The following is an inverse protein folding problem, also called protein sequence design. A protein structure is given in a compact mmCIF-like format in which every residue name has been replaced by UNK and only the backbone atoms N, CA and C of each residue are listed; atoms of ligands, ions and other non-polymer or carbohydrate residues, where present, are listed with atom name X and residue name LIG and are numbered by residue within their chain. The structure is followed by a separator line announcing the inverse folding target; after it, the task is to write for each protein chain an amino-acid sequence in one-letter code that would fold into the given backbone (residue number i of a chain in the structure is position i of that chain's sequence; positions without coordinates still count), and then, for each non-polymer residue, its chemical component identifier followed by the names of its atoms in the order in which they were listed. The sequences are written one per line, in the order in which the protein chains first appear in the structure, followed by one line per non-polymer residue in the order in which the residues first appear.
data_IF_798922160574
#
_entry.id   IF_798922160574
#
_cell.length_a   1.000
_cell.length_b   1.000
_cell.length_c   1.000
_cell.angle_alpha   90.00
_cell.angle_beta   90.00
_cell.angle_gamma   90.00
#
_symmetry.space_group_name_H-M   'P 1'
#
loop_
_entity.id
_entity.type
_entity.pdbx_description
1 polymer ?
#
# COMPACT_ATOMS: atom_id res chain seq x y z
N UNK A 1 -53.14 5.13 -36.66
CA UNK A 1 -52.86 3.89 -37.15
C UNK A 1 -51.29 3.48 -37.47
N UNK A 2 -50.27 3.89 -36.24
CA UNK A 2 -48.86 3.67 -36.56
C UNK A 2 -48.07 1.99 -37.16
N UNK A 3 -47.93 2.32 -37.90
CA UNK A 3 -46.87 1.36 -38.43
C UNK A 3 -45.97 0.69 -37.83
N UNK A 4 -46.36 0.10 -36.87
CA UNK A 4 -44.79 -0.99 -36.14
C UNK A 4 -44.31 -2.20 -36.93
N UNK A 5 -44.58 -2.35 -37.97
CA UNK A 5 -43.55 -3.45 -38.73
C UNK A 5 -42.63 -3.48 -39.83
N UNK A 6 -41.70 -2.11 -39.68
CA UNK A 6 -40.52 -2.13 -40.58
C UNK A 6 -39.55 -2.43 -39.73
N UNK A 7 -39.08 -2.93 -38.46
CA UNK A 7 -37.84 -3.06 -37.81
C UNK A 7 -37.57 -4.03 -38.09
N UNK A 8 -37.82 -5.05 -38.40
CA UNK A 8 -37.27 -6.59 -38.89
C UNK A 8 -36.82 -6.55 -39.95
N UNK A 9 -37.23 -6.10 -41.47
CA UNK A 9 -36.72 -6.25 -42.71
C UNK A 9 -35.41 -5.10 -42.78
N UNK A 10 -35.53 -4.09 -41.77
CA UNK A 10 -33.91 -3.20 -41.99
C UNK A 10 -32.79 -3.73 -41.53
N UNK A 11 -33.12 -4.31 -40.27
CA UNK A 11 -31.85 -5.07 -39.69
C UNK A 11 -31.55 -6.54 -40.55
N UNK A 12 -32.29 -6.79 -41.03
CA UNK A 12 -32.07 -7.64 -42.17
C UNK A 12 -30.84 -7.23 -43.61
N UNK A 13 -31.81 -5.95 -43.61
CA UNK A 13 -30.96 -5.43 -44.51
C UNK A 13 -29.78 -5.14 -44.76
N UNK A 14 -29.18 -4.36 -43.53
CA UNK A 14 -28.22 -4.33 -43.10
C UNK A 14 -27.27 -5.05 -42.69
N UNK A 15 -27.74 -6.44 -42.42
CA UNK A 15 -26.59 -7.47 -42.45
C UNK A 15 -26.36 -8.24 -43.50
N UNK A 16 -27.00 -7.71 -44.44
CA UNK A 16 -26.80 -8.81 -45.76
C UNK A 16 -25.92 -7.88 -46.32
N UNK A 17 -25.29 -6.30 -46.34
CA UNK A 17 -23.95 -5.92 -46.96
C UNK A 17 -22.89 -5.92 -46.29
N UNK A 18 -21.47 -6.18 -46.74
CA UNK A 18 -20.43 -6.77 -45.66
C UNK A 18 -19.84 -5.22 -45.39
N UNK A 19 -20.05 -3.89 -46.19
CA UNK A 19 -19.83 -2.90 -45.51
C UNK A 19 -20.30 -2.14 -44.10
N UNK A 20 -21.53 -2.49 -44.44
CA UNK A 20 -22.76 -2.35 -43.14
C UNK A 20 -22.31 -3.46 -41.58
N UNK A 21 -22.14 -4.37 -42.13
CA UNK A 21 -21.17 -5.59 -41.10
C UNK A 21 -19.86 -4.68 -40.58
N UNK A 22 -18.90 -4.52 -41.07
CA UNK A 22 -18.08 -4.27 -41.23
C UNK A 22 -18.00 -3.22 -39.92
N UNK A 23 -18.82 -1.57 -40.66
CA UNK A 23 -18.95 -1.12 -39.77
C UNK A 23 -19.90 -1.44 -38.18
N UNK A 24 -20.36 -1.95 -38.48
CA UNK A 24 -21.10 -2.43 -36.65
C UNK A 24 -20.24 -3.23 -36.12
N UNK A 25 -19.15 -3.98 -37.02
CA UNK A 25 -18.09 -4.34 -35.89
C UNK A 25 -17.10 -3.78 -35.30
N UNK A 26 -16.50 -2.81 -36.33
CA UNK A 26 -16.01 -1.44 -35.91
C UNK A 26 -16.42 -1.05 -34.44
N UNK A 27 -17.58 -0.24 -34.74
CA UNK A 27 -18.94 0.25 -33.79
C UNK A 27 -18.39 -0.14 -32.59
N UNK A 28 -18.23 -2.02 -32.21
CA UNK A 28 -18.58 -2.82 -30.87
C UNK A 28 -17.04 -2.88 -30.44
N UNK A 29 -16.28 -2.82 -31.85
CA UNK A 29 -15.03 -3.47 -31.26
C UNK A 29 -14.41 -2.13 -30.33
N UNK A 30 -14.66 -1.14 -31.07
CA UNK A 30 -13.84 -0.26 -30.60
C UNK A 30 -13.86 0.60 -28.91
N UNK A 31 -15.38 0.37 -28.35
CA UNK A 31 -15.42 0.64 -27.18
C UNK A 31 -15.32 -1.05 -25.89
N UNK A 32 -15.33 -1.63 -26.92
CA UNK A 32 -14.63 -3.10 -26.14
C UNK A 32 -13.08 -3.52 -26.38
N UNK A 33 -12.07 -2.58 -27.09
CA UNK A 33 -11.30 -2.63 -27.21
C UNK A 33 -10.77 -1.67 -26.11
N UNK A 34 -11.13 -0.43 -25.88
CA UNK A 34 -10.61 0.73 -24.87
C UNK A 34 -11.05 -0.14 -23.42
N UNK A 35 -12.26 -0.58 -23.14
CA UNK A 35 -12.82 -1.59 -22.23
C UNK A 35 -11.48 -2.48 -21.45
N UNK A 36 -11.25 -3.64 -22.65
CA UNK A 36 -10.43 -4.53 -22.31
C UNK A 36 -9.19 -4.02 -22.29
N UNK A 37 -8.92 -3.08 -22.71
CA UNK A 37 -6.97 -1.92 -22.70
C UNK A 37 -6.92 -1.48 -21.25
N UNK A 38 -8.21 -0.68 -20.65
CA UNK A 38 -8.54 -0.19 -19.93
C UNK A 38 -8.54 -1.50 -18.32
N UNK A 39 -9.49 -2.32 -18.52
CA UNK A 39 -9.23 -3.67 -17.48
C UNK A 39 -7.67 -4.23 -17.64
N UNK A 40 -7.23 -4.35 -18.70
CA UNK A 40 -5.96 -4.70 -18.75
C UNK A 40 -5.13 -4.00 -18.23
N UNK A 41 -5.13 -2.40 -18.15
CA UNK A 41 -3.88 -1.34 -17.40
C UNK A 41 -4.09 -1.24 -15.78
N UNK A 42 -5.25 -1.82 -15.14
CA UNK A 42 -5.70 -1.62 -14.22
C UNK A 42 -6.08 -2.74 -13.83
N UNK A 43 -5.04 -4.04 -14.49
CA UNK A 43 -5.56 -5.73 -13.73
C UNK A 43 -5.15 -5.84 -12.86
N UNK A 44 -3.86 -5.23 -11.95
CA UNK A 44 -2.99 -5.18 -11.39
C UNK A 44 -2.36 -4.41 -10.52
N UNK A 45 -3.11 -2.85 -10.09
CA UNK A 45 -2.20 -1.69 -9.61
C UNK A 45 -1.23 -2.42 -8.78
N UNK A 46 -1.35 -3.28 -8.00
CA UNK A 46 -0.34 -3.29 -6.61
C UNK A 46 0.87 -4.46 -6.80
N UNK A 47 0.36 -5.22 -7.86
CA UNK A 47 1.74 -5.46 -8.51
C UNK A 47 3.11 -4.97 -9.09
N UNK A 48 3.03 -3.77 -9.07
CA UNK A 48 4.01 -2.84 -9.22
C UNK A 48 4.53 -2.09 -7.57
N UNK A 49 3.71 -2.20 -6.45
CA UNK A 49 3.94 -1.70 -5.37
C UNK A 49 5.60 -2.13 -5.08
N UNK A 50 5.85 -3.50 -5.52
CA UNK A 50 6.99 -4.39 -4.72
C UNK A 50 8.30 -3.19 -5.68
N UNK A 51 8.11 -2.72 -6.76
CA UNK A 51 8.52 -1.95 -7.22
C UNK A 51 9.05 -0.73 -7.13
N UNK A 52 8.33 0.25 -6.26
CA UNK A 52 8.43 1.52 -5.74
C UNK A 52 9.38 1.69 -4.77
N UNK A 53 10.48 2.49 -5.04
CA UNK A 53 11.67 2.62 -3.65
C UNK A 53 10.93 3.54 -2.77
N UNK A 54 10.66 2.80 -1.39
CA UNK A 54 9.90 3.64 -0.36
C UNK A 54 11.43 3.84 0.31
N UNK A 55 11.68 4.99 1.33
CA UNK A 55 12.62 4.80 2.46
C UNK A 55 12.02 4.25 3.78
N UNK A 56 12.76 3.72 4.43
CA UNK A 56 12.20 3.26 5.69
C UNK A 56 13.37 3.37 6.67
N UNK A 57 13.42 4.60 7.51
CA UNK A 57 14.26 4.78 8.36
C UNK A 57 14.57 3.98 9.69
N UNK A 58 15.05 3.78 10.70
CA UNK A 58 15.14 3.06 11.96
C UNK A 58 15.81 3.86 12.95
N UNK A 59 15.74 4.55 13.50
CA UNK A 59 16.24 5.51 14.79
C UNK A 59 15.70 4.85 15.75
N UNK A 60 15.13 4.08 16.19
CA UNK A 60 14.29 3.44 17.08
C UNK A 60 15.79 3.21 18.47
N UNK A 61 15.97 3.26 19.94
CA UNK A 61 16.25 2.90 20.63
C UNK A 61 16.04 1.69 21.51
N UNK A 62 16.68 0.77 22.08
CA UNK A 62 16.31 -0.25 22.54
C UNK A 62 15.61 0.31 23.83
N UNK A 63 14.38 -0.47 24.59
CA UNK A 63 13.90 0.01 25.60
C UNK A 63 14.47 -1.32 26.67
N UNK A 64 14.05 -1.28 27.77
CA UNK A 64 14.23 -2.51 28.61
C UNK A 64 13.19 -2.94 29.31
N UNK A 65 12.77 -4.37 29.52
CA UNK A 65 11.12 -4.44 29.82
C UNK A 65 11.67 -6.03 30.53
N UNK A 66 11.61 -6.06 31.80
CA UNK A 66 11.83 -7.22 32.43
C UNK A 66 13.33 -7.11 32.76
N UNK A 67 14.34 -6.69 32.66
CA UNK A 67 15.41 -6.49 32.37
C UNK A 67 16.23 -7.07 31.48
N UNK A 68 15.60 -7.35 30.09
CA UNK A 68 16.34 -7.33 28.84
C UNK A 68 15.73 -6.54 27.58
N UNK A 69 16.62 -6.25 26.91
CA UNK A 69 16.63 -5.30 25.83
C UNK A 69 15.95 -5.74 24.86
N UNK A 70 14.61 -4.65 24.60
CA UNK A 70 14.09 -5.33 23.68
C UNK A 70 14.20 -4.11 22.35
N UNK A 71 14.22 -4.14 21.21
CA UNK A 71 14.20 -4.21 19.66
C UNK A 71 12.74 -3.89 18.74
N UNK A 72 11.51 -3.33 19.48
CA UNK A 72 10.47 -3.52 18.44
C UNK A 72 10.76 -2.77 17.34
N UNK A 73 11.55 -1.46 17.08
CA UNK A 73 11.40 -0.85 15.96
C UNK A 73 12.34 -1.58 14.66
N UNK A 74 13.24 -2.75 15.52
CA UNK A 74 13.73 -3.51 14.81
C UNK A 74 13.20 -4.64 14.07
N UNK A 75 12.05 -5.20 15.02
CA UNK A 75 11.09 -6.48 14.78
C UNK A 75 10.08 -5.88 13.36
N UNK A 76 10.05 -4.49 13.79
CA UNK A 76 8.89 -4.09 12.59
C UNK A 76 9.48 -3.79 10.94
N UNK A 77 10.81 -3.43 11.69
CA UNK A 77 11.68 -3.37 9.71
C UNK A 77 11.58 -4.64 9.24
N UNK A 78 12.06 -5.68 10.11
CA UNK A 78 12.32 -7.39 9.25
C UNK A 78 11.01 -7.23 9.07
N UNK A 79 9.56 -7.41 9.84
CA UNK A 79 8.45 -7.72 9.34
C UNK A 79 8.41 -7.23 7.67
N UNK A 80 8.24 -5.45 7.68
CA UNK A 80 8.12 -4.85 6.35
C UNK A 80 8.69 -5.16 5.19
N UNK A 81 9.94 -5.42 5.39
CA UNK A 81 10.89 -6.25 4.84
C UNK A 81 10.56 -7.65 4.06
N UNK A 82 10.38 -8.08 5.11
CA UNK A 82 10.06 -9.50 4.64
C UNK A 82 9.03 -10.06 3.67
N UNK A 83 7.61 -8.71 4.45
CA UNK A 83 6.44 -8.95 3.38
C UNK A 83 6.94 -8.80 1.72
N UNK A 84 7.56 -7.93 1.48
CA UNK A 84 8.16 -7.41 0.32
C UNK A 84 7.04 -6.84 -0.83
N UNK A 85 6.01 -6.58 -0.12
CA UNK A 85 4.84 -6.02 -0.98
C UNK A 85 5.19 -4.35 -1.59
N UNK A 86 5.49 -3.85 -0.82
CA UNK A 86 6.27 -2.43 -1.11
C UNK A 86 8.21 -2.69 -1.20
N UNK A 87 8.61 -2.04 -2.50
CA UNK A 87 9.90 -1.81 -2.39
C UNK A 87 10.84 -0.93 -1.21
N UNK A 88 10.56 -1.31 -0.23
CA UNK A 88 11.26 -1.15 1.14
C UNK A 88 12.80 -0.82 1.04
N UNK A 89 13.10 0.73 1.38
CA UNK A 89 14.80 0.65 1.16
C UNK A 89 15.21 1.31 2.76
N UNK A 90 15.70 0.27 3.47
CA UNK A 90 16.41 0.60 4.90
C UNK A 90 17.66 1.15 4.52
N UNK A 91 17.50 2.79 4.48
CA UNK A 91 18.79 4.33 5.09
C UNK A 91 18.53 4.83 6.08
N UNK A 92 19.63 5.81 6.25
CA UNK A 92 19.41 6.72 7.25
C UNK A 92 18.69 8.01 6.67
N UNK A 93 18.72 9.30 7.64
CA UNK A 93 17.47 9.92 7.78
C UNK A 93 17.61 10.94 6.65
N UNK A 94 19.43 10.83 6.78
CA UNK A 94 20.05 11.99 5.74
C UNK A 94 19.45 11.46 4.17
N UNK A 95 20.06 10.26 3.80
CA UNK A 95 19.40 9.70 2.55
C UNK A 95 18.21 9.34 2.60
N UNK A 96 17.42 9.37 3.66
CA UNK A 96 16.27 9.30 3.07
C UNK A 96 15.52 10.94 2.56
N UNK A 97 15.74 11.76 3.18
CA UNK A 97 15.54 13.44 3.06
C UNK A 97 16.27 13.55 1.40
N UNK A 98 17.09 13.35 1.56
CA UNK A 98 18.03 13.47 -0.13
C UNK A 98 17.36 12.67 -1.25
N UNK A 99 16.66 11.59 -0.97
CA UNK A 99 15.97 10.77 -1.83
C UNK A 99 14.71 11.29 -2.23
N UNK A 100 14.16 11.89 -1.01
CA UNK A 100 12.70 12.44 -1.35
C UNK A 100 13.22 13.46 -2.20
N UNK A 101 13.60 14.35 -1.69
CA UNK A 101 14.13 16.11 -2.85
C UNK A 101 14.32 15.60 -3.99
N UNK A 102 15.71 14.67 -4.85
CA UNK A 102 15.46 13.98 -5.48
C UNK A 102 14.59 13.21 -6.68
N UNK A 103 13.55 12.73 -5.76
CA UNK A 103 12.52 11.85 -6.78
C UNK A 103 12.85 10.43 -6.09
N UNK A 104 13.86 9.97 -5.53
CA UNK A 104 14.21 8.65 -5.43
C UNK A 104 13.90 7.49 -4.47
N UNK A 105 13.01 8.31 -4.01
CA UNK A 105 11.96 7.98 -2.90
C UNK A 105 10.35 8.71 -3.43
N UNK A 106 8.98 7.53 -2.88
CA UNK A 106 8.26 8.41 -2.92
C UNK A 106 7.83 8.96 -1.80
N UNK A 107 7.99 8.06 -0.86
CA UNK A 107 8.30 8.90 0.93
C UNK A 107 9.05 7.71 1.85
N UNK A 108 8.94 8.36 3.00
CA UNK A 108 9.94 7.92 3.85
C UNK A 108 9.19 7.67 5.38
N UNK A 109 9.07 6.85 5.37
CA UNK A 109 8.67 5.57 6.79
C UNK A 109 10.01 6.13 7.51
N UNK A 110 9.64 6.73 9.04
CA UNK A 110 10.44 7.11 10.37
C UNK A 110 10.17 6.24 11.20
N UNK A 111 10.63 5.23 11.54
CA UNK A 111 10.43 4.49 12.95
C UNK A 111 11.29 5.33 14.08
N UNK A 112 10.48 6.47 15.17
CA UNK A 112 11.66 7.19 15.87
C UNK A 112 11.85 6.58 17.29
N UNK A 113 12.99 7.45 17.83
CA UNK A 113 14.23 6.98 18.67
C UNK A 113 13.16 6.57 20.16
N UNK A 114 12.05 6.80 20.23
CA UNK A 114 11.08 6.87 21.49
C UNK A 114 10.00 5.47 21.19
N UNK A 115 10.09 4.79 20.02
CA UNK A 115 9.18 3.85 19.90
C UNK A 115 9.09 2.28 20.55
N UNK A 116 10.40 2.04 21.00
CA UNK A 116 10.55 1.22 21.87
C UNK A 116 9.90 0.89 23.06
N UNK A 117 10.56 2.33 23.53
CA UNK A 117 10.47 2.75 25.13
C UNK A 117 8.53 3.21 25.01
N UNK A 118 8.20 3.43 24.09
CA UNK A 118 6.13 4.02 23.92
C UNK A 118 5.48 2.91 24.21
N UNK A 119 6.55 1.94 23.51
CA UNK A 119 5.97 0.06 23.46
C UNK A 119 5.53 -0.10 25.07
N UNK A 120 6.73 -0.12 25.14
CA UNK A 120 7.33 -0.89 26.68
C UNK A 120 6.13 -0.33 27.67
N UNK A 121 5.77 1.14 27.82
CA UNK A 121 5.51 1.87 28.52
C UNK A 121 4.04 1.45 28.83
N UNK A 122 3.20 0.64 27.47
CA UNK A 122 1.92 0.44 27.56
C UNK A 122 1.42 -0.83 28.65
N UNK A 123 2.51 -1.11 29.09
CA UNK A 123 2.11 -1.81 30.86
C UNK A 123 2.36 -0.70 31.91
N UNK A 124 2.59 0.45 31.64
CA UNK A 124 3.35 1.04 33.31
C UNK A 124 1.89 2.14 33.37
N UNK A 125 1.98 2.64 34.57
CA UNK A 125 1.01 3.67 34.85
C UNK A 125 1.01 4.60 34.15
N UNK A 126 1.77 4.65 33.10
CA UNK A 126 1.56 6.11 32.28
C UNK A 126 1.51 6.01 30.81
N UNK A 127 1.47 5.18 30.01
CA UNK A 127 1.01 4.73 29.23
C UNK A 127 1.45 5.73 28.11
N UNK A 128 2.57 5.62 26.70
CA UNK A 128 2.51 6.57 25.67
C UNK A 128 2.63 5.70 24.58
N UNK A 129 1.93 6.96 23.46
CA UNK A 129 1.32 6.14 22.41
C UNK A 129 2.64 6.34 21.15
N UNK A 130 2.95 4.59 21.00
CA UNK A 130 3.92 4.44 19.81
C UNK A 130 3.52 5.61 18.55
N UNK A 131 4.63 6.41 17.97
CA UNK A 131 4.27 6.95 16.51
C UNK A 131 4.88 6.46 15.59
N UNK A 132 4.70 6.17 14.34
CA UNK A 132 5.69 5.94 13.20
C UNK A 132 5.01 7.52 12.68
N UNK A 133 6.05 7.94 12.07
CA UNK A 133 6.12 9.18 10.94
C UNK A 133 5.29 8.87 9.42
N UNK A 134 5.36 9.49 8.77
CA UNK A 134 5.59 9.58 7.35
C UNK A 134 5.94 10.85 6.80
N UNK A 135 6.96 10.95 5.62
CA UNK A 135 7.41 11.71 5.32
C UNK A 135 7.15 11.94 3.62
N UNK A 136 6.60 12.75 2.96
CA UNK A 136 5.93 12.82 1.31
C UNK A 136 6.91 14.41 1.26
N UNK A 137 7.12 14.43 0.06
CA UNK A 137 7.63 15.40 -0.54
C UNK A 137 6.50 15.98 -1.57
N UNK A 138 6.24 17.60 -1.44
CA UNK A 138 5.09 18.06 -1.41
C UNK A 138 4.62 18.37 -3.21
N UNK A 139 5.95 18.09 -4.11
CA UNK A 139 5.93 17.95 -5.55
C UNK A 139 5.08 16.49 -6.17
N UNK A 140 5.15 15.98 -5.29
CA UNK A 140 4.63 14.35 -5.86
C UNK A 140 3.02 14.04 -5.01
N UNK A 141 2.84 14.87 -4.40
CA UNK A 141 1.43 14.83 -3.44
C UNK A 141 0.57 13.82 -3.76
N UNK A 142 -0.21 13.96 -4.79
CA UNK A 142 -1.71 12.65 -5.21
C UNK A 142 -1.00 11.07 -5.22
N UNK A 143 -0.13 11.10 -5.62
CA UNK A 143 0.26 9.45 -6.19
C UNK A 143 0.73 9.32 -4.54
N UNK A 144 1.72 9.65 -3.94
CA UNK A 144 2.14 10.09 -2.36
C UNK A 144 1.43 9.62 -1.17
N UNK A 145 0.08 10.13 -1.39
CA UNK A 145 -1.37 10.12 -0.22
C UNK A 145 -2.14 8.83 -0.63
N UNK A 146 -2.45 8.50 -1.93
CA UNK A 146 -2.76 7.12 -1.87
C UNK A 146 -2.23 5.54 -1.28
N UNK A 147 -1.18 5.99 -2.25
CA UNK A 147 0.14 4.92 -1.73
C UNK A 147 0.84 4.60 -0.10
N UNK A 148 0.46 6.14 0.47
CA UNK A 148 1.14 6.41 1.87
C UNK A 148 0.14 5.42 2.58
N UNK A 149 -1.14 5.85 2.58
CA UNK A 149 -2.28 5.11 3.26
C UNK A 149 -2.21 3.30 2.81
N UNK A 150 -1.98 2.92 2.22
CA UNK A 150 -1.73 1.32 1.93
C UNK A 150 -0.67 0.94 2.72
N UNK A 151 0.56 1.46 2.81
CA UNK A 151 1.52 1.49 3.34
C UNK A 151 1.62 1.25 4.67
N UNK A 152 0.53 2.41 5.36
CA UNK A 152 0.54 2.78 6.73
C UNK A 152 -0.31 1.85 7.20
N UNK A 153 -1.28 1.64 6.56
CA UNK A 153 -2.05 -0.11 6.65
C UNK A 153 -1.31 -1.26 7.20
N UNK A 154 -0.47 -1.76 5.94
CA UNK A 154 0.77 -2.23 6.15
C UNK A 154 1.44 -2.09 7.55
N UNK A 155 2.38 -0.91 7.69
CA UNK A 155 2.75 -0.79 9.53
C UNK A 155 1.93 -1.12 10.46
N UNK A 156 0.61 -0.85 10.55
CA UNK A 156 -0.20 -0.63 10.83
C UNK A 156 -0.13 -2.33 11.36
N UNK A 157 -0.43 -3.21 10.45
CA UNK A 157 -0.67 -4.58 10.96
C UNK A 157 0.87 -5.32 10.86
N UNK A 158 2.06 -4.41 10.93
CA UNK A 158 3.23 -4.98 11.13
C UNK A 158 3.49 -4.77 13.18
N UNK A 159 2.91 -3.50 13.41
CA UNK A 159 2.93 -3.31 15.08
C UNK A 159 1.42 -3.82 15.36
N UNK A 160 0.50 -4.43 14.89
CA UNK A 160 -0.30 -5.13 15.61
C UNK A 160 -0.01 -6.18 15.84
N UNK A 161 0.78 -7.37 14.81
CA UNK A 161 1.00 -8.40 15.03
C UNK A 161 2.21 -8.32 16.00
N UNK A 162 3.38 -7.72 15.78
CA UNK A 162 4.74 -7.61 16.64
C UNK A 162 4.19 -7.40 18.39
N UNK A 163 2.85 -6.77 18.32
CA UNK A 163 2.35 -6.23 19.78
C UNK A 163 1.52 -7.19 20.32
N UNK A 164 0.98 -7.87 19.28
CA UNK A 164 -0.51 -9.06 19.60
C UNK A 164 0.57 -10.29 20.22
N UNK A 165 1.56 -10.63 19.20
CA UNK A 165 2.15 -11.81 19.59
C UNK A 165 2.57 -11.80 20.66
N UNK A 166 3.19 -10.98 21.42
CA UNK A 166 3.68 -10.47 22.87
C UNK A 166 2.75 -10.08 23.79
N UNK A 167 1.72 -9.96 23.67
CA UNK A 167 0.73 -9.91 24.79
C UNK A 167 0.06 -11.02 25.04
N UNK A 168 0.10 -11.50 23.90
CA UNK A 168 -0.46 -13.70 23.97
C UNK A 168 0.46 -14.33 25.26
N UNK A 169 2.01 -14.12 24.69
CA UNK A 169 3.06 -14.53 25.57
C UNK A 169 3.39 -14.53 26.51
N UNK A 170 2.74 -13.36 26.89
CA UNK A 170 2.77 -12.79 28.32
C UNK A 170 1.70 -13.41 29.31
N UNK A 171 0.69 -13.57 28.41
CA UNK A 171 -0.36 -14.19 29.27
C UNK A 171 -0.67 -15.11 29.33
N UNK A 172 0.09 -16.26 28.39
CA UNK A 172 0.69 -18.13 28.54
C UNK A 172 1.79 -17.88 29.40
N UNK A 173 2.65 -16.87 29.77
CA UNK A 173 3.65 -17.45 31.07
C UNK A 173 3.79 -16.79 32.25
N UNK A 174 1.90 -15.78 32.23
CA UNK A 174 1.84 -16.00 33.61
C UNK A 174 0.32 -16.92 34.20
N UNK A 175 0.12 -18.06 33.72
CA UNK A 175 -0.76 -18.70 33.60
C UNK A 175 0.09 -20.29 34.29
N UNK A 176 0.90 -20.09 34.31
CA UNK A 176 2.18 -21.26 34.55
C UNK A 176 2.65 -20.93 36.38
#
# INVERSE_FOLDING_TARGET
MFAWTSHGTELKRFSRQPITRAALAVMLLIPLLYGAMYVWAFWDPTARMADLPVALVNEDVPAARDGEAVHYGRDVVNELVDDASIGWRQVDAATAMAGLSSGAYYFAVTIPASFSHDIVSLGEDEPRSAHIAVTYDDTNSFLASTLGHTAMLQVQQAVNETAGQRAVDTLLVGVG
#
